data_IF_460814008452
#
_entry.id   IF_460814008452
#
_cell.length_a   1.000
_cell.length_b   1.000
_cell.length_c   1.000
_cell.angle_alpha   90.00
_cell.angle_beta   90.00
_cell.angle_gamma   90.00
#
_symmetry.space_group_name_H-M   'P 1'
#
loop_
_entity.id
_entity.type
_entity.pdbx_description
1 polymer ?
#
# COMPACT_ATOMS: atom_id res chain seq x y z
N UNK A 1 -13.10 -5.69 8.99
CA UNK A 1 -12.18 -5.29 7.69
C UNK A 1 -10.83 -4.20 7.98
N UNK A 2 -9.96 -4.77 8.15
CA UNK A 2 -8.88 -3.67 8.48
C UNK A 2 -8.86 -2.14 7.74
N UNK A 3 -9.27 -2.75 6.76
CA UNK A 3 -9.58 -1.31 5.74
C UNK A 3 -10.41 -0.37 6.71
N UNK A 4 -11.67 -0.71 7.05
CA UNK A 4 -13.06 0.17 7.80
C UNK A 4 -12.04 0.51 9.56
N UNK A 5 -11.44 -0.41 9.66
CA UNK A 5 -10.96 0.02 10.81
C UNK A 5 -9.72 1.41 10.61
N UNK A 6 -9.08 1.18 9.53
CA UNK A 6 -8.15 2.25 9.21
C UNK A 6 -8.96 3.16 8.98
N UNK A 7 -9.51 3.09 8.78
CA UNK A 7 -10.86 4.91 8.30
C UNK A 7 -10.90 5.45 9.24
N UNK A 8 -11.28 4.32 10.45
CA UNK A 8 -11.76 4.74 11.84
C UNK A 8 -11.02 5.22 12.59
N UNK A 9 -9.83 5.08 12.60
CA UNK A 9 -8.64 5.47 13.44
C UNK A 9 -8.06 6.69 12.85
N UNK A 10 -8.28 6.59 11.33
CA UNK A 10 -7.77 8.45 11.01
C UNK A 10 -9.07 9.28 10.68
N UNK A 11 -10.26 8.68 11.06
CA UNK A 11 -11.83 9.46 10.72
C UNK A 11 -11.50 10.91 10.94
N UNK A 12 -10.49 11.27 12.21
CA UNK A 12 -10.65 12.67 12.98
C UNK A 12 -9.76 13.87 12.31
N UNK A 13 -8.50 13.17 11.40
CA UNK A 13 -8.09 13.89 10.40
C UNK A 13 -8.53 14.07 9.56
N UNK A 14 -8.95 13.02 8.58
CA UNK A 14 -9.74 13.07 7.29
C UNK A 14 -10.92 13.91 7.75
N UNK A 15 -11.54 14.29 8.37
CA UNK A 15 -12.56 14.88 8.45
C UNK A 15 -12.53 16.66 8.79
N UNK A 16 -10.83 16.84 9.17
CA UNK A 16 -10.08 18.50 8.92
C UNK A 16 -9.54 18.57 7.81
N UNK A 17 -9.33 17.71 6.66
CA UNK A 17 -9.09 17.68 5.46
C UNK A 17 -9.69 17.85 4.14
N UNK A 18 -9.53 18.82 2.97
CA UNK A 18 -10.14 19.29 1.75
C UNK A 18 -8.97 18.37 1.06
N UNK A 19 -9.66 18.34 -0.51
CA UNK A 19 -8.79 17.80 -1.52
C UNK A 19 -8.76 18.62 -2.31
N UNK A 20 -7.14 19.06 -2.85
CA UNK A 20 -7.06 20.47 -3.47
C UNK A 20 -6.86 19.54 -5.15
N UNK A 21 -6.40 18.38 -5.07
CA UNK A 21 -5.42 18.17 -6.34
C UNK A 21 -6.00 16.33 -6.45
N UNK A 22 -6.40 16.04 -7.79
CA UNK A 22 -6.50 14.27 -7.80
C UNK A 22 -6.10 14.40 -8.97
N UNK A 23 -5.17 12.90 -9.10
CA UNK A 23 -5.19 12.66 -10.54
C UNK A 23 -4.77 10.82 -10.25
N UNK A 24 -5.15 10.73 -11.29
CA UNK A 24 -5.96 9.49 -11.92
C UNK A 24 -4.89 8.52 -12.81
N UNK A 25 -4.19 8.22 -12.70
CA UNK A 25 -3.21 7.39 -13.79
C UNK A 25 -3.34 5.35 -13.78
N UNK A 26 -3.01 5.42 -15.07
CA UNK A 26 -3.16 3.45 -15.23
C UNK A 26 -2.59 2.81 -14.26
N UNK A 27 -1.13 3.72 -13.75
CA UNK A 27 -0.11 2.84 -12.11
C UNK A 27 -0.90 3.22 -10.84
N UNK A 28 -1.13 4.27 -10.98
CA UNK A 28 -0.79 4.82 -9.53
C UNK A 28 -1.94 5.97 -9.97
N UNK A 29 -2.72 6.04 -8.34
CA UNK A 29 -3.77 7.38 -8.32
C UNK A 29 -3.51 7.93 -6.72
N UNK A 30 -2.88 9.28 -7.07
CA UNK A 30 -2.35 10.70 -6.29
C UNK A 30 -3.31 11.26 -5.58
N UNK A 31 -3.38 12.09 -4.66
CA UNK A 31 -4.15 12.83 -4.02
C UNK A 31 -3.53 14.07 -3.37
N UNK A 32 -3.92 15.16 -3.23
CA UNK A 32 -2.97 16.46 -2.55
C UNK A 32 -4.10 16.82 -1.66
N UNK A 33 -4.26 17.38 -0.33
CA UNK A 33 -5.12 17.53 0.36
C UNK A 33 -4.52 19.23 0.47
N UNK A 34 -5.04 19.86 1.34
CA UNK A 34 -5.18 21.48 1.37
C UNK A 34 -4.25 22.03 2.45
N UNK A 35 -3.62 20.66 3.24
CA UNK A 35 -2.14 21.11 4.60
C UNK A 35 -0.98 20.54 3.09
N UNK A 36 -1.26 20.73 1.92
CA UNK A 36 0.42 19.99 1.14
C UNK A 36 0.61 18.77 1.29
N UNK A 37 -0.24 18.30 2.14
CA UNK A 37 -0.02 16.48 2.20
C UNK A 37 -0.31 15.75 0.95
N UNK A 38 0.31 14.86 0.53
CA UNK A 38 0.61 14.19 -0.47
C UNK A 38 0.43 12.17 -0.79
N UNK A 39 -0.77 11.72 -0.97
CA UNK A 39 -0.74 10.36 -0.75
C UNK A 39 -0.57 9.73 -2.30
N UNK A 40 -0.38 8.74 -2.27
CA UNK A 40 -0.19 7.71 -3.42
C UNK A 40 -0.72 6.93 -2.69
N UNK A 41 -0.98 5.77 -4.14
CA UNK A 41 -2.07 4.16 -4.15
C UNK A 41 -1.46 3.91 -5.68
N UNK A 42 -1.38 2.60 -5.07
CA UNK A 42 -1.43 1.81 -6.85
C UNK A 42 -2.92 1.86 -7.15
N UNK A 43 -2.85 2.30 -8.44
CA UNK A 43 -3.95 2.02 -9.48
C UNK A 43 -4.66 0.87 -9.86
N UNK A 44 -5.68 0.24 -9.54
CA UNK A 44 -6.42 -1.16 -10.51
C UNK A 44 -7.50 -0.34 -10.94
N UNK A 45 -7.68 -0.36 -12.42
CA UNK A 45 -8.59 -0.11 -13.07
C UNK A 45 -9.78 -0.89 -13.23
N UNK A 46 -10.79 -0.38 -12.50
CA UNK A 46 -12.32 -1.57 -12.44
C UNK A 46 -13.33 -0.51 -11.97
N UNK A 47 -13.81 -0.06 -13.14
CA UNK A 47 -15.07 1.15 -13.31
C UNK A 47 -14.77 2.50 -13.20
N UNK A 48 -15.49 3.32 -12.13
CA UNK A 48 -15.11 4.60 -12.22
C UNK A 48 -15.48 4.74 -10.70
N UNK A 49 -14.62 6.22 -10.54
CA UNK A 49 -14.54 7.07 -8.99
C UNK A 49 -15.96 7.78 -9.01
N UNK A 50 -16.51 7.53 -8.01
CA UNK A 50 -17.58 8.23 -7.21
C UNK A 50 -17.78 9.53 -7.01
N UNK A 51 -18.26 10.80 -8.16
CA UNK A 51 -18.08 12.26 -8.34
C UNK A 51 -16.50 12.76 -9.17
N UNK A 52 -16.27 11.80 -10.04
CA UNK A 52 -15.18 12.39 -10.50
C UNK A 52 -15.38 13.57 -11.54
N UNK A 53 -14.54 14.66 -11.47
CA UNK A 53 -14.58 15.82 -12.01
C UNK A 53 -15.30 17.18 -10.84
N UNK A 54 -15.91 16.80 -9.52
CA UNK A 54 -16.38 17.41 -8.78
C UNK A 54 -15.35 17.00 -7.13
N UNK A 55 -14.38 16.16 -7.12
CA UNK A 55 -13.86 15.74 -5.88
C UNK A 55 -13.18 16.78 -5.16
N UNK A 56 -12.50 17.51 -6.15
CA UNK A 56 -12.17 19.08 -5.51
C UNK A 56 -12.19 19.65 -5.13
N UNK A 57 -12.02 20.50 -3.20
CA UNK A 57 -12.95 21.22 -2.61
C UNK A 57 -13.48 20.16 -1.64
N UNK A 58 -14.06 18.93 -2.13
CA UNK A 58 -15.12 18.28 -1.54
C UNK A 58 -13.90 17.45 -0.11
N UNK A 59 -14.50 17.48 1.14
CA UNK A 59 -14.03 17.02 2.65
C UNK A 59 -13.76 15.84 2.06
N UNK A 60 -12.80 15.31 2.52
CA UNK A 60 -11.78 14.21 2.19
C UNK A 60 -11.88 12.77 2.99
N UNK A 61 -12.89 12.74 4.37
CA UNK A 61 -13.52 11.57 4.77
C UNK A 61 -15.07 11.16 3.99
N UNK A 62 -15.46 11.98 3.53
CA UNK A 62 -16.96 11.91 2.99
C UNK A 62 -16.62 11.43 1.43
N UNK A 63 -15.36 11.86 0.85
CA UNK A 63 -14.65 11.05 -0.35
C UNK A 63 -14.44 9.75 -0.29
N UNK A 64 -13.56 9.52 0.74
CA UNK A 64 -13.35 8.05 1.00
C UNK A 64 -14.46 7.38 1.52
N UNK A 65 -15.57 7.64 2.06
CA UNK A 65 -16.54 6.64 2.46
C UNK A 65 -17.78 6.30 1.14
N UNK A 66 -17.36 6.94 0.25
CA UNK A 66 -18.33 7.06 -0.72
C UNK A 66 -18.03 6.23 -1.74
N UNK A 67 -16.35 5.97 -1.89
CA UNK A 67 -15.52 5.56 -3.08
C UNK A 67 -15.01 3.77 -2.08
N UNK A 68 -15.08 2.88 -1.94
CA UNK A 68 -15.14 1.67 -1.34
C UNK A 68 -15.69 0.23 -2.18
N UNK A 69 -16.15 0.68 -3.03
CA UNK A 69 -16.70 -0.40 -3.64
C UNK A 69 -16.22 -1.38 -4.86
N UNK A 70 -15.56 -0.37 -5.77
CA UNK A 70 -14.25 -0.87 -6.31
C UNK A 70 -12.95 -0.94 -6.09
N UNK A 71 -12.39 -1.72 -7.30
CA UNK A 71 -10.65 -1.42 -6.57
C UNK A 71 -9.84 -0.11 -7.18
N UNK A 72 -10.56 0.59 -8.09
CA UNK A 72 -10.37 1.98 -8.47
C UNK A 72 -10.72 3.06 -7.31
N UNK A 73 -12.18 2.83 -7.14
CA UNK A 73 -12.14 3.70 -5.96
C UNK A 73 -11.60 3.59 -4.27
N UNK A 74 -11.71 2.45 -4.08
CA UNK A 74 -10.20 1.73 -2.71
C UNK A 74 -8.90 2.98 -3.52
N UNK A 75 -8.13 2.70 -4.31
CA UNK A 75 -7.23 3.29 -5.37
C UNK A 75 -6.86 4.74 -4.83
N UNK A 76 -8.54 5.60 -5.13
CA UNK A 76 -8.44 7.04 -4.35
C UNK A 76 -8.43 7.18 -2.62
N UNK A 77 -9.48 5.95 -2.37
CA UNK A 77 -9.55 6.63 -0.96
C UNK A 77 -8.22 5.94 -0.20
N UNK A 78 -7.67 4.94 -0.83
CA UNK A 78 -5.71 4.63 0.15
C UNK A 78 -4.82 5.94 -0.02
N UNK A 79 -5.65 6.56 -1.81
CA UNK A 79 -4.35 7.41 -2.00
C UNK A 79 -4.49 8.96 -0.85
N UNK A 80 -5.79 9.02 -0.21
CA UNK A 80 -6.48 10.17 0.31
C UNK A 80 -5.70 9.99 2.01
N UNK A 81 -5.93 8.44 2.11
CA UNK A 81 -5.52 7.77 3.56
C UNK A 81 -4.00 8.21 3.50
N UNK A 82 -3.36 7.64 2.94
CA UNK A 82 -1.80 7.83 2.98
C UNK A 82 -1.64 8.85 2.44
N UNK A 83 -1.88 9.88 2.42
CA UNK A 83 -1.71 11.38 2.29
C UNK A 83 -1.45 11.94 3.62
N UNK A 84 -1.90 11.04 4.70
CA UNK A 84 -1.76 11.10 6.33
C UNK A 84 -0.79 10.64 7.04
N UNK A 85 0.34 11.24 7.82
CA UNK A 85 0.91 10.76 8.75
C UNK A 85 2.50 11.89 8.02
N UNK A 86 3.03 12.06 9.21
CA UNK A 86 4.45 12.87 9.57
C UNK A 86 5.45 11.94 9.08
N UNK A 87 6.54 12.40 8.27
CA UNK A 87 7.71 11.10 7.78
C UNK A 87 8.68 11.46 9.40
N UNK A 88 8.13 12.63 9.74
CA UNK A 88 9.20 12.74 11.12
C UNK A 88 8.92 11.20 12.16
N UNK A 89 8.14 10.63 11.43
CA UNK A 89 7.74 9.46 12.89
C UNK A 89 8.45 8.29 12.21
N UNK A 90 8.96 8.64 11.00
CA UNK A 90 9.63 7.25 10.61
C UNK A 90 11.15 7.26 10.54
N UNK A 91 11.78 6.38 10.25
CA UNK A 91 13.54 6.14 10.35
C UNK A 91 13.12 5.24 8.59
N UNK A 92 14.49 6.24 8.08
CA UNK A 92 14.59 6.22 6.68
C UNK A 92 15.20 4.31 6.53
N UNK A 93 14.61 3.73 5.48
CA UNK A 93 14.90 2.19 5.07
C UNK A 93 13.86 1.57 4.96
N UNK A 94 14.03 -0.01 4.13
CA UNK A 94 13.13 -1.13 4.09
C UNK A 94 13.06 -1.56 5.09
N UNK A 95 11.10 -1.83 5.87
CA UNK A 95 10.95 -2.78 7.21
C UNK A 95 11.70 -4.54 6.71
N UNK A 96 11.69 -4.60 5.61
CA UNK A 96 12.25 -6.36 5.45
C UNK A 96 13.47 -6.15 5.96
N UNK A 97 14.30 -5.32 6.45
CA UNK A 97 15.80 -5.61 6.32
C UNK A 97 15.84 -5.67 8.27
N UNK A 98 15.01 -5.70 9.43
CA UNK A 98 14.74 -5.87 10.59
C UNK A 98 14.79 -7.21 10.75
N UNK A 99 14.35 -8.03 9.43
CA UNK A 99 14.09 -9.40 10.04
C UNK A 99 14.98 -10.25 8.50
N UNK A 100 15.59 -11.48 9.01
CA UNK A 100 16.29 -12.17 8.36
C UNK A 100 15.90 -14.08 8.57
N UNK A 101 16.75 -14.75 8.29
CA UNK A 101 16.16 -16.17 7.98
C UNK A 101 14.85 -16.86 8.04
N UNK A 102 15.10 -17.89 7.96
CA UNK A 102 13.95 -18.55 7.48
C UNK A 102 13.03 -18.81 6.42
N UNK A 103 11.70 -18.71 6.47
CA UNK A 103 10.89 -18.39 5.17
C UNK A 103 10.18 -17.31 4.78
N UNK A 104 10.51 -16.32 3.93
CA UNK A 104 9.57 -15.34 3.48
C UNK A 104 8.18 -15.69 3.00
N UNK A 105 7.34 -15.03 3.04
CA UNK A 105 6.33 -14.75 2.19
C UNK A 105 6.17 -13.32 1.98
N UNK A 106 5.78 -13.33 0.65
CA UNK A 106 5.05 -11.80 -0.48
C UNK A 106 4.28 -11.84 -0.53
N UNK A 107 3.33 -10.82 -0.73
CA UNK A 107 2.30 -10.98 -1.34
C UNK A 107 1.98 -9.27 -2.19
N UNK A 108 1.93 -9.24 -3.26
CA UNK A 108 1.80 -8.10 -4.26
C UNK A 108 1.51 -8.49 -5.83
N UNK A 109 1.87 -7.06 -6.24
CA UNK A 109 1.67 -6.99 -7.85
C UNK A 109 3.07 -7.74 -8.62
N UNK A 110 3.81 -8.04 -8.74
CA UNK A 110 4.95 -8.45 -9.47
C UNK A 110 5.88 -7.92 -8.45
N UNK A 111 6.15 -8.30 -6.68
CA UNK A 111 7.25 -7.52 -6.33
C UNK A 111 8.48 -7.45 -6.24
N UNK A 112 9.36 -6.67 -6.80
CA UNK A 112 10.34 -6.88 -7.30
C UNK A 112 11.15 -6.54 -5.92
N UNK A 113 12.21 -7.24 -5.20
CA UNK A 113 13.01 -7.30 -4.25
C UNK A 113 13.89 -8.04 -4.27
N UNK A 114 15.43 -7.76 -3.56
CA UNK A 114 16.52 -8.89 -3.65
C UNK A 114 16.30 -9.09 -1.60
N UNK A 115 15.68 -10.66 -1.59
CA UNK A 115 15.21 -11.33 -0.68
C UNK A 115 16.48 -11.78 0.04
N UNK A 116 17.69 -11.65 -0.60
CA UNK A 116 19.16 -12.35 0.28
C UNK A 116 19.43 -12.82 1.72
N UNK A 117 18.68 -12.06 2.30
CA UNK A 117 18.96 -12.26 3.41
C UNK A 117 17.75 -14.02 4.91
N UNK A 118 16.66 -14.26 3.43
CA UNK A 118 15.68 -15.52 3.92
C UNK A 118 16.56 -16.48 3.27
N UNK A 119 16.34 -17.90 3.82
CA UNK A 119 16.66 -19.20 3.68
C UNK A 119 15.49 -19.52 2.22
N UNK A 120 14.38 -19.11 2.49
CA UNK A 120 13.44 -19.36 1.50
C UNK A 120 12.94 -18.35 0.56
N UNK A 121 12.48 -18.20 -0.24
CA UNK A 121 11.40 -16.83 -0.58
C UNK A 121 10.19 -17.50 -1.63
N UNK A 122 8.62 -17.39 -0.99
CA UNK A 122 7.22 -17.37 -1.52
C UNK A 122 6.73 -16.27 -2.18
N UNK A 123 6.59 -16.01 -3.38
CA UNK A 123 5.46 -14.79 -3.64
C UNK A 123 4.50 -15.03 -3.80
N UNK A 124 3.40 -14.52 -3.48
CA UNK A 124 2.24 -14.83 -4.45
C UNK A 124 1.62 -13.92 -4.90
N UNK A 125 1.60 -13.93 -6.43
CA UNK A 125 1.71 -12.45 -6.85
C UNK A 125 0.16 -12.25 -7.55
N UNK A 126 -0.30 -11.06 -7.46
CA UNK A 126 -1.44 -10.74 -7.93
C UNK A 126 -1.60 -11.10 -9.14
N UNK A 127 -0.71 -10.84 -10.02
CA UNK A 127 -0.91 -11.32 -11.87
C UNK A 127 -0.33 -12.58 -12.47
N UNK A 128 0.22 -13.38 -11.56
CA UNK A 128 0.83 -14.18 -11.73
C UNK A 128 0.00 -15.65 -12.04
N UNK A 129 -0.16 -16.02 -13.48
CA UNK A 129 -1.14 -17.20 -13.53
C UNK A 129 -0.99 -18.53 -13.41
N UNK A 130 0.70 -18.42 -13.40
CA UNK A 130 1.26 -19.91 -13.43
C UNK A 130 2.43 -20.26 -12.32
N UNK A 131 2.82 -21.11 -11.66
CA UNK A 131 4.18 -21.26 -10.97
C UNK A 131 5.17 -20.84 -11.41
N UNK A 132 6.01 -20.33 -11.03
CA UNK A 132 7.56 -20.15 -11.47
C UNK A 132 8.88 -19.72 -10.69
N UNK A 133 9.61 -20.64 -11.19
CA UNK A 133 10.59 -20.07 -10.02
C UNK A 133 12.18 -19.11 -10.71
N UNK A 134 12.28 -18.04 -9.75
CA UNK A 134 13.85 -17.48 -9.92
C UNK A 134 14.82 -17.85 -9.16
N UNK A 135 15.83 -18.32 -9.59
CA UNK A 135 16.76 -18.87 -8.40
C UNK A 135 16.16 -19.11 -7.19
N UNK A 136 16.23 -19.03 -5.85
CA UNK A 136 15.82 -19.79 -5.06
C UNK A 136 14.03 -18.96 -4.44
N UNK A 137 13.48 -18.23 -5.26
CA UNK A 137 12.10 -17.47 -4.90
C UNK A 137 11.58 -18.35 -5.92
N UNK A 138 10.49 -19.27 -5.53
CA UNK A 138 9.09 -19.75 -5.98
C UNK A 138 7.96 -18.37 -6.13
N UNK A 139 7.33 -18.12 -7.10
CA UNK A 139 6.11 -17.39 -7.85
C UNK A 139 5.34 -17.97 -7.84
N UNK A 140 4.25 -17.90 -7.40
CA UNK A 140 2.81 -18.78 -7.32
C UNK A 140 1.76 -17.69 -7.63
N UNK A 141 0.62 -17.97 -8.38
CA UNK A 141 -0.74 -17.28 -8.10
C UNK A 141 -1.40 -16.54 -6.78
N UNK A 142 -1.36 -16.01 -6.42
CA UNK A 142 -2.06 -15.55 -5.37
C UNK A 142 -3.58 -16.42 -4.99
N UNK A 143 -3.96 -16.60 -6.07
CA UNK A 143 -5.46 -17.76 -6.04
C UNK A 143 -5.33 -19.03 -5.78
N UNK A 144 -3.96 -19.37 -5.78
CA UNK A 144 -3.39 -20.71 -5.24
C UNK A 144 -3.26 -20.36 -3.75
N UNK A 145 -3.35 -19.67 -2.71
CA UNK A 145 -3.41 -19.47 -1.24
C UNK A 145 -4.43 -19.96 -0.91
N UNK A 146 -3.67 -20.96 0.19
CA UNK A 146 -5.03 -21.88 0.69
C UNK A 146 -4.34 -22.00 2.34
N UNK A 147 -3.60 -22.03 2.57
CA UNK A 147 -2.28 -22.06 3.93
C UNK A 147 -1.09 -21.75 3.08
N UNK A 148 -0.94 -20.80 4.36
CA UNK A 148 1.17 -20.86 3.90
C UNK A 148 1.74 -20.41 5.41
N UNK A 149 2.71 -21.00 5.78
CA UNK A 149 3.54 -20.62 6.93
C UNK A 149 4.66 -20.26 6.64
N UNK A 150 4.62 -19.42 7.47
CA UNK A 150 6.02 -18.74 7.21
C UNK A 150 6.87 -17.68 8.54
N UNK A 151 8.43 -17.57 8.78
CA UNK A 151 9.10 -16.88 9.32
C UNK A 151 8.10 -15.02 9.24
N UNK A 152 8.45 -14.91 8.35
CA UNK A 152 7.94 -12.90 7.85
C UNK A 152 7.05 -13.38 7.07
N UNK A 153 6.15 -12.59 7.03
CA UNK A 153 5.43 -12.27 5.69
C UNK A 153 5.26 -10.80 5.23
N UNK A 154 5.66 -10.13 4.43
CA UNK A 154 5.65 -9.05 3.56
C UNK A 154 4.60 -8.59 2.78
N UNK A 155 3.15 -8.18 3.49
CA UNK A 155 2.37 -8.03 2.35
C UNK A 155 1.98 -6.56 2.29
N UNK A 156 2.07 -6.47 0.55
CA UNK A 156 2.34 -5.03 -0.14
C UNK A 156 1.01 -4.61 -0.16
N UNK A 157 0.58 -3.31 0.64
CA UNK A 157 -0.12 -2.51 0.38
C UNK A 157 -1.53 -2.19 -0.59
N UNK A 158 -1.37 -3.08 -1.65
CA UNK A 158 -2.19 -3.02 -2.53
C UNK A 158 -3.05 -3.97 -2.24
N UNK A 159 -2.61 -4.64 -1.54
CA UNK A 159 -3.68 -6.06 -0.68
C UNK A 159 -5.13 -4.99 -0.90
N UNK A 160 -4.58 -3.95 0.27
CA UNK A 160 -5.86 -3.08 0.45
C UNK A 160 -6.61 -2.30 -0.24
N UNK A 161 -6.55 -2.18 -1.54
CA UNK A 161 -6.34 -1.61 -2.68
C UNK A 161 -7.24 -2.80 -3.75
N UNK A 162 -7.15 -3.95 -3.25
CA UNK A 162 -7.54 -5.18 -4.40
C UNK A 162 -8.80 -5.34 -2.91
N UNK A 163 -8.60 -5.79 -1.86
CA UNK A 163 -9.56 -6.55 -0.50
C UNK A 163 -9.32 -7.51 -0.53
N UNK A 164 -7.42 -7.79 -0.55
CA UNK A 164 -7.26 -9.11 -0.36
C UNK A 164 -6.51 -9.37 0.62
N UNK A 165 -6.00 -7.86 1.78
CA UNK A 165 -5.93 -8.35 2.97
C UNK A 165 -6.05 -9.04 3.93
N UNK A 166 -7.67 -9.08 4.17
CA UNK A 166 -8.35 -9.85 5.00
C UNK A 166 -8.00 -11.00 4.56
N UNK A 167 -8.24 -11.58 3.48
CA UNK A 167 -7.82 -13.33 3.01
C UNK A 167 -6.57 -13.57 3.15
N UNK A 168 -5.39 -12.94 2.93
CA UNK A 168 -4.05 -13.18 3.24
C UNK A 168 -3.94 -13.44 5.00
N UNK A 169 -4.63 -12.83 5.53
CA UNK A 169 -3.94 -12.94 7.09
C UNK A 169 -4.66 -13.94 7.22
N UNK A 170 -5.82 -14.44 7.12
CA UNK A 170 -6.54 -15.83 7.66
C UNK A 170 -5.68 -16.94 7.01
N UNK A 171 -5.04 -16.93 5.94
CA UNK A 171 -4.59 -18.10 5.22
C UNK A 171 -2.93 -18.07 5.69
N UNK A 172 -2.70 -16.75 6.22
CA UNK A 172 -0.95 -17.06 6.81
C UNK A 172 -0.82 -17.74 8.08
N UNK A 173 0.09 -18.02 8.18
CA UNK A 173 0.71 -18.06 9.95
C UNK A 173 2.17 -17.59 10.09
N UNK A 174 2.86 -16.45 10.50
CA UNK A 174 3.91 -15.62 10.32
C UNK A 174 3.99 -15.47 11.45
N UNK A 175 5.51 -15.24 12.13
CA UNK A 175 6.03 -14.50 13.06
C UNK A 175 6.11 -13.34 13.46
N UNK A 176 6.42 -12.99 11.78
CA UNK A 176 6.52 -11.46 11.54
C UNK A 176 5.52 -10.90 10.52
N UNK A 177 4.56 -9.69 11.19
CA UNK A 177 4.01 -9.20 9.86
C UNK A 177 4.24 -7.95 9.16
N UNK A 178 4.57 -7.54 8.05
CA UNK A 178 4.72 -6.42 7.34
C UNK A 178 3.98 -5.71 6.71
N UNK A 179 3.41 -4.68 6.93
CA UNK A 179 2.88 -3.91 5.87
C UNK A 179 3.68 -3.07 5.20
N UNK A 180 4.09 -3.20 3.17
CA UNK A 180 4.70 -2.13 2.60
C UNK A 180 4.42 -1.66 1.37
N UNK A 181 4.88 -0.50 1.03
CA UNK A 181 4.63 -0.25 -0.34
C UNK A 181 4.01 1.45 -1.06
N UNK A 182 3.70 1.74 -1.82
CA UNK A 182 3.00 2.87 -1.96
C UNK A 182 2.17 3.21 -1.68
N UNK A 183 1.00 2.14 -1.18
CA UNK A 183 -0.75 2.31 -0.87
C UNK A 183 -0.06 2.56 0.24
N UNK A 184 0.87 2.23 1.02
CA UNK A 184 0.85 2.29 2.80
C UNK A 184 0.07 3.23 3.76
N UNK A 185 -0.44 2.78 4.54
CA UNK A 185 -1.42 4.08 5.57
C UNK A 185 -0.77 3.66 6.36
N UNK A 186 -0.44 4.89 7.37
CA UNK A 186 -0.12 4.83 9.00
C UNK A 186 -1.25 5.05 9.46
N UNK A 187 -1.74 4.33 9.91
CA UNK A 187 -2.71 3.66 11.03
C UNK A 187 -2.67 2.83 12.22
N UNK A 188 -1.34 2.52 12.71
CA UNK A 188 -0.57 1.96 13.93
C UNK A 188 -1.56 1.21 14.90
N UNK A 189 -3.14 1.94 15.59
CA UNK A 189 -3.36 1.17 15.60
C UNK A 189 -4.04 -0.10 15.55
N UNK A 190 -4.99 0.14 14.12
CA UNK A 190 -5.53 -0.94 13.38
C UNK A 190 -4.41 -1.78 13.41
N UNK A 191 -3.24 -1.23 12.12
CA UNK A 191 -2.14 -2.70 12.39
C UNK A 191 -1.87 -3.25 13.06
N UNK A 192 -1.53 -2.90 14.56
CA UNK A 192 -0.94 -3.52 15.81
C UNK A 192 -2.43 -4.86 15.72
N UNK A 193 -3.68 -3.94 16.08
CA UNK A 193 -4.45 -5.17 16.37
C UNK A 193 -4.37 -6.02 15.04
N UNK A 194 -4.44 -6.00 13.96
CA UNK A 194 -3.87 -7.34 13.24
C UNK A 194 -2.58 -8.00 12.91
N UNK A 195 -2.17 -7.48 14.18
CA UNK A 195 -0.33 -8.16 14.58
C UNK A 195 0.46 -7.98 13.24
N UNK A 196 0.50 -6.72 12.97
CA UNK A 196 1.30 -5.94 12.20
C UNK A 196 2.49 -5.39 12.76
N UNK A 197 4.09 -5.45 12.60
CA UNK A 197 5.02 -4.93 13.60
C UNK A 197 5.86 -4.16 13.14
N UNK A 198 5.96 -3.83 11.59
CA UNK A 198 6.29 -2.98 11.16
C UNK A 198 5.20 -2.03 9.97
N UNK A 199 5.61 -1.07 9.46
CA UNK A 199 5.16 -0.34 8.72
C UNK A 199 6.06 0.23 7.51
N UNK A 200 5.88 0.18 6.08
CA UNK A 200 6.97 0.44 5.57
C UNK A 200 5.97 1.43 4.34
N UNK A 201 6.51 2.60 4.19
CA UNK A 201 5.98 3.61 3.46
C UNK A 201 6.85 4.67 2.47
N UNK A 202 6.78 4.74 1.69
CA UNK A 202 7.24 5.78 0.84
C UNK A 202 6.90 6.98 0.74
N UNK A 203 7.57 7.95 0.89
CA UNK A 203 7.37 9.71 1.05
C UNK A 203 8.06 9.86 -0.09
N UNK A 204 6.75 11.27 -0.82
CA UNK A 204 7.18 12.04 -1.86
C UNK A 204 8.27 13.18 -1.47
N UNK A 205 9.69 13.15 -1.67
CA UNK A 205 10.41 14.29 -1.59
C UNK A 205 10.26 15.36 -2.26
N UNK A 206 9.62 15.10 -3.35
CA UNK A 206 9.44 16.42 -4.26
C UNK A 206 8.36 16.32 -4.47
N UNK A 207 7.36 16.55 -3.87
CA UNK A 207 6.13 16.24 -4.22
C UNK A 207 5.15 16.85 -5.36
N UNK A 208 5.81 17.91 -5.87
CA UNK A 208 4.99 18.45 -7.16
C UNK A 208 5.41 17.72 -8.23
N UNK A 209 6.84 17.39 -8.23
CA UNK A 209 7.60 16.26 -9.56
C UNK A 209 7.08 14.89 -9.36
N UNK A 210 6.91 14.25 -8.14
CA UNK A 210 6.22 13.27 -8.07
C UNK A 210 4.53 13.05 -8.72
N UNK A 211 3.76 14.18 -7.89
CA UNK A 211 2.68 14.16 -8.74
C UNK A 211 2.35 14.58 -10.34
N UNK A 212 3.28 15.19 -10.69
CA UNK A 212 3.29 15.61 -12.20
C UNK A 212 3.74 13.92 -13.21
N UNK A 213 4.91 13.74 -12.46
CA UNK A 213 5.17 12.44 -12.88
C UNK A 213 4.08 11.35 -12.74
N UNK A 214 3.32 11.00 -11.96
CA UNK A 214 1.87 10.26 -11.76
C UNK A 214 0.93 10.73 -13.24
N UNK A 215 0.73 11.80 -13.32
CA UNK A 215 0.04 12.60 -13.94
C UNK A 215 0.18 12.34 -15.77
N UNK A 216 1.39 12.20 -15.98
CA UNK A 216 2.41 12.00 -16.94
C UNK A 216 2.14 10.30 -17.50
N UNK A 217 1.34 9.38 -16.63
CA UNK A 217 1.70 8.45 -17.08
C UNK A 217 2.84 7.62 -16.92
N UNK A 218 3.73 8.04 -15.62
CA UNK A 218 5.29 7.56 -15.39
C UNK A 218 5.09 6.29 -14.41
N UNK A 219 6.02 5.41 -14.79
CA UNK A 219 5.98 4.34 -13.77
C UNK A 219 6.93 4.31 -12.61
N UNK A 220 7.24 2.91 -11.54
CA UNK A 220 7.27 2.80 -10.47
C UNK A 220 9.07 3.37 -10.69
N UNK A 221 9.90 2.99 -11.70
CA UNK A 221 11.22 3.51 -12.25
C UNK A 221 11.55 5.41 -11.70
N UNK A 222 10.41 5.59 -12.91
CA UNK A 222 10.61 7.58 -12.97
C UNK A 222 10.26 7.55 -11.13
N UNK A 223 9.26 7.26 -10.71
CA UNK A 223 8.98 7.85 -9.60
C UNK A 223 9.67 7.37 -7.99
N UNK A 224 11.13 6.22 -8.36
CA UNK A 224 11.80 6.28 -7.37
C UNK A 224 12.98 7.41 -7.38
N UNK A 225 13.16 8.57 -8.23
CA UNK A 225 13.96 9.51 -8.08
C UNK A 225 13.48 10.60 -7.70
N UNK A 226 12.23 10.42 -6.68
CA UNK A 226 11.69 11.33 -5.81
C UNK A 226 10.81 11.01 -4.87
N UNK A 227 10.82 10.29 -4.68
CA UNK A 227 10.55 9.02 -3.40
C UNK A 227 11.57 8.57 -2.92
N UNK A 228 11.22 8.70 -1.09
CA UNK A 228 12.28 7.82 -0.32
C UNK A 228 11.45 6.81 0.53
N UNK A 229 12.15 5.65 0.66
CA UNK A 229 11.59 4.38 1.64
C UNK A 229 11.71 4.77 2.94
N UNK A 230 10.85 4.72 4.31
CA UNK A 230 11.19 4.98 5.22
C UNK A 230 9.75 3.66 5.92
N UNK A 231 10.64 3.52 7.59
CA UNK A 231 9.53 2.56 8.41
C UNK A 231 9.92 2.55 9.31
N UNK A 232 8.18 2.71 10.02
CA UNK A 232 8.23 2.62 11.56
C UNK A 232 7.62 1.41 12.17
N UNK A 233 8.52 0.88 12.86
CA UNK A 233 8.20 0.11 14.14
C UNK A 233 6.69 0.42 14.82
N UNK A 234 5.64 -0.58 14.85
CA UNK A 234 4.52 -0.61 15.40
C UNK A 234 4.59 -0.48 16.59
#
# INVERSE_FOLDING_TARGET
MILREVIEELSYQLKQRKIINVCVSPTYTSVMLDDQSMGISHTIIDGEIEGAGEIIGKNAYNVVINNLDSNLQRSLSLAILNALGDINDFTQGDPINLYSGGKLCVFGFSPQLSYSNFDSVIVYDFISMENKRVGSTEIRPFSSLSHEVCSTALIFASSLVNNTIDRILSQISANHLILTGISSVDAPISLKNHGFEALGKLFPIEKYRVFRTICEGGSSRLLSKYMTRYFKKL
#
